data_IF_563197297330
#
_entry.id   IF_563197297330
#
_cell.length_a   1.000
_cell.length_b   1.000
_cell.length_c   1.000
_cell.angle_alpha   90.00
_cell.angle_beta   90.00
_cell.angle_gamma   90.00
#
_symmetry.space_group_name_H-M   'P 1'
#
loop_
_entity.id
_entity.type
_entity.pdbx_description
1 polymer ?
#
# COMPACT_ATOMS: atom_id res chain seq x y z
N UNK A 1 9.21 27.96 27.14
CA UNK A 1 8.63 28.94 25.92
C UNK A 1 9.11 29.08 25.36
N UNK A 2 8.25 28.64 23.63
CA UNK A 2 8.68 28.47 22.38
C UNK A 2 9.36 29.76 22.38
N UNK A 3 10.61 30.29 21.56
CA UNK A 3 10.85 31.90 21.44
C UNK A 3 10.17 32.29 20.17
N UNK A 4 9.99 33.52 20.04
CA UNK A 4 9.02 34.20 19.37
C UNK A 4 9.41 33.69 17.44
N UNK A 5 10.50 33.67 17.24
CA UNK A 5 11.02 33.01 15.98
C UNK A 5 10.62 32.09 15.14
N UNK A 6 10.18 31.28 16.51
CA UNK A 6 10.25 29.79 16.12
C UNK A 6 8.54 29.48 16.10
N UNK A 7 7.91 30.64 16.89
CA UNK A 7 6.41 30.21 17.61
C UNK A 7 5.31 30.03 15.77
N UNK A 8 5.54 30.71 15.25
CA UNK A 8 4.23 29.75 13.66
C UNK A 8 5.15 29.02 13.15
N UNK A 9 6.20 28.28 13.05
CA UNK A 9 6.57 27.16 12.74
C UNK A 9 5.92 26.15 13.54
N UNK A 10 6.24 26.13 14.88
CA UNK A 10 6.38 24.66 16.10
C UNK A 10 4.22 25.11 16.10
N UNK A 11 3.30 26.38 15.71
CA UNK A 11 2.01 26.22 15.90
C UNK A 11 1.42 25.36 14.53
N UNK A 12 2.35 25.43 13.19
CA UNK A 12 2.38 24.97 12.12
C UNK A 12 2.22 23.44 12.49
N UNK A 13 3.58 23.05 12.93
CA UNK A 13 4.11 21.74 13.25
C UNK A 13 2.81 21.06 14.07
N UNK A 14 2.11 21.70 15.26
CA UNK A 14 1.23 21.14 15.97
C UNK A 14 0.13 21.07 14.97
N UNK A 15 -0.27 21.90 14.37
CA UNK A 15 -1.73 22.23 13.25
C UNK A 15 -1.52 20.39 12.39
N UNK A 16 -0.75 20.68 11.92
CA UNK A 16 -0.14 19.57 11.06
C UNK A 16 0.01 17.86 11.77
N UNK A 17 0.13 17.86 12.56
CA UNK A 17 0.19 17.00 13.49
C UNK A 17 2.06 16.25 13.43
N UNK A 18 2.64 17.33 12.88
CA UNK A 18 3.92 16.75 13.03
C UNK A 18 5.01 16.67 14.52
N UNK A 19 4.07 17.29 14.87
CA UNK A 19 4.62 17.45 16.73
C UNK A 19 3.43 17.11 17.86
N UNK A 20 3.32 16.16 18.54
CA UNK A 20 2.34 16.11 19.59
C UNK A 20 3.47 16.15 21.06
N UNK A 21 2.40 16.77 22.08
CA UNK A 21 2.89 16.91 23.24
C UNK A 21 3.46 15.63 23.64
N UNK A 22 4.72 15.96 24.70
CA UNK A 22 4.60 14.44 25.72
C UNK A 22 3.96 14.24 26.96
N UNK A 23 3.46 14.79 27.40
CA UNK A 23 2.50 14.89 28.38
C UNK A 23 1.23 15.49 28.47
N UNK A 24 -0.23 15.32 28.21
CA UNK A 24 -1.06 15.82 28.41
C UNK A 24 -1.01 17.22 27.54
N UNK A 25 -0.20 17.33 26.05
CA UNK A 25 -0.46 18.58 25.13
C UNK A 25 0.49 19.15 25.33
N UNK A 26 1.57 19.07 26.43
CA UNK A 26 2.59 20.32 26.32
C UNK A 26 3.52 20.13 25.83
N UNK A 27 4.05 20.85 24.72
CA UNK A 27 5.25 21.10 23.96
C UNK A 27 6.36 21.10 25.10
N UNK A 28 7.08 20.42 24.97
CA UNK A 28 9.06 20.84 25.93
C UNK A 28 10.13 21.04 24.67
N UNK A 29 10.01 22.46 24.24
CA UNK A 29 10.56 22.71 23.48
C UNK A 29 12.36 22.88 24.51
N UNK A 30 12.85 22.89 24.96
CA UNK A 30 13.80 22.56 25.76
C UNK A 30 15.03 21.50 25.47
N UNK A 31 14.03 20.74 25.73
CA UNK A 31 14.22 18.88 26.04
C UNK A 31 14.57 18.49 24.62
N UNK A 32 15.61 17.64 24.87
CA UNK A 32 16.54 16.50 24.38
C UNK A 32 15.50 15.83 23.35
N UNK A 33 15.49 15.56 22.07
CA UNK A 33 14.54 14.36 21.08
C UNK A 33 15.50 13.65 20.48
N UNK A 34 14.79 12.01 21.34
CA UNK A 34 15.53 11.06 20.72
C UNK A 34 15.50 10.72 18.96
N UNK A 35 16.55 10.02 18.41
CA UNK A 35 16.67 9.73 17.40
C UNK A 35 15.18 9.06 16.43
N UNK A 36 15.03 8.41 17.70
CA UNK A 36 13.27 7.45 17.15
C UNK A 36 12.64 8.74 16.94
N UNK A 37 12.28 9.61 18.36
CA UNK A 37 11.12 11.09 17.65
C UNK A 37 11.78 11.76 17.34
N UNK A 38 12.51 12.24 16.42
CA UNK A 38 12.87 12.99 15.45
C UNK A 38 12.87 12.18 14.06
N UNK A 39 12.63 11.05 13.95
CA UNK A 39 12.27 10.40 12.25
C UNK A 39 10.95 10.13 12.38
N UNK A 40 10.23 9.87 13.80
CA UNK A 40 8.85 10.17 13.51
C UNK A 40 7.99 11.34 12.96
N UNK A 41 8.70 12.52 13.36
CA UNK A 41 8.37 13.93 13.55
C UNK A 41 9.03 14.18 12.15
N UNK A 42 10.21 13.56 10.88
CA UNK A 42 10.37 13.78 9.81
C UNK A 42 9.74 12.99 8.60
N UNK A 43 8.97 11.86 9.40
CA UNK A 43 8.06 11.11 8.79
C UNK A 43 6.79 11.76 8.33
N UNK A 44 6.06 12.30 9.21
CA UNK A 44 4.92 13.54 9.77
C UNK A 44 5.06 14.64 8.90
N UNK A 45 6.04 15.03 8.98
CA UNK A 45 6.42 16.67 8.24
C UNK A 45 7.07 15.98 6.75
N UNK A 46 7.13 14.89 6.02
CA UNK A 46 7.16 14.38 4.98
C UNK A 46 5.81 13.85 4.15
N UNK A 47 4.57 14.33 5.17
CA UNK A 47 3.26 13.19 4.97
C UNK A 47 3.77 11.95 4.76
N UNK A 48 4.27 11.00 4.81
CA UNK A 48 4.56 9.90 4.51
C UNK A 48 3.46 9.41 5.63
N UNK A 49 3.19 7.45 5.42
CA UNK A 49 1.98 7.34 5.70
C UNK A 49 2.52 6.72 7.29
N UNK A 50 2.06 6.35 8.03
CA UNK A 50 2.22 5.27 9.73
C UNK A 50 2.89 4.23 9.60
N UNK A 51 3.83 3.99 9.36
CA UNK A 51 5.03 2.82 9.46
C UNK A 51 3.99 1.99 10.65
N UNK A 52 3.55 2.30 11.62
CA UNK A 52 3.09 1.07 12.77
C UNK A 52 2.07 0.41 11.53
N UNK A 53 0.75 1.04 10.88
CA UNK A 53 -0.12 0.90 9.90
C UNK A 53 0.43 -0.45 8.56
N UNK A 54 2.11 0.18 8.27
CA UNK A 54 2.55 -1.13 7.51
C UNK A 54 2.58 -1.88 8.33
N UNK A 55 3.02 -2.27 9.37
CA UNK A 55 3.18 -3.59 10.09
C UNK A 55 1.95 -3.97 10.62
N UNK A 56 1.38 -3.27 10.78
CA UNK A 56 -0.78 -3.93 10.90
C UNK A 56 -1.10 -4.91 9.51
N UNK A 57 -1.01 -4.08 8.44
CA UNK A 57 -1.00 -4.51 7.43
C UNK A 57 -0.19 -6.26 6.53
N UNK A 58 0.89 -5.95 7.17
CA UNK A 58 1.53 -6.83 6.84
C UNK A 58 1.25 -8.26 8.07
N UNK A 59 0.93 -7.98 9.45
CA UNK A 59 0.73 -9.08 10.55
C UNK A 59 -0.95 -9.63 10.38
N UNK A 60 -1.52 -8.67 10.04
CA UNK A 60 -3.42 -9.27 9.46
C UNK A 60 -2.97 -10.21 7.91
N UNK A 61 -2.13 -9.75 7.01
CA UNK A 61 -1.68 -10.89 5.84
C UNK A 61 -1.00 -12.12 6.04
N UNK A 62 -0.22 -11.95 6.78
CA UNK A 62 0.42 -12.86 7.52
C UNK A 62 -0.18 -13.81 8.53
N UNK A 63 -1.20 -13.17 9.16
CA UNK A 63 -1.95 -14.20 9.91
C UNK A 63 -2.40 -15.69 9.99
N UNK A 64 -2.59 -15.47 8.17
CA UNK A 64 -3.33 -17.14 7.89
C UNK A 64 -2.29 -17.93 6.72
N UNK A 65 -2.41 -18.92 5.95
CA UNK A 65 -1.96 -19.04 5.07
C UNK A 65 -3.29 -19.16 4.02
N UNK A 66 -2.40 -18.64 2.86
CA UNK A 66 -2.99 -17.95 1.68
C UNK A 66 -3.09 -18.79 0.50
N UNK A 67 -3.17 -19.90 0.21
CA UNK A 67 -3.02 -20.67 -1.12
C UNK A 67 -3.67 -20.14 -1.91
N UNK A 68 -3.92 -20.68 -3.46
CA UNK A 68 -5.12 -20.17 -4.49
C UNK A 68 -6.05 -21.08 -3.84
N UNK A 69 -7.44 -20.12 -3.86
CA UNK A 69 -8.90 -20.81 -3.47
C UNK A 69 -9.09 -21.37 -1.80
N UNK A 70 -7.92 -20.84 -0.92
CA UNK A 70 -8.56 -20.77 0.03
C UNK A 70 -9.47 -19.81 1.09
N UNK A 71 -9.86 -20.06 1.95
CA UNK A 71 -10.80 -18.83 3.06
C UNK A 71 -9.47 -17.95 3.59
N UNK A 72 -7.85 -18.23 3.58
CA UNK A 72 -7.07 -17.56 4.02
C UNK A 72 -6.93 -16.15 3.27
N UNK A 73 -6.67 -16.72 1.41
CA UNK A 73 -6.88 -16.00 0.43
C UNK A 73 -8.19 -15.49 0.19
N UNK A 74 -8.99 -15.85 0.13
CA UNK A 74 -10.44 -14.63 0.64
C UNK A 74 -10.44 -13.46 1.07
N UNK A 75 -9.86 -14.05 2.46
CA UNK A 75 -10.04 -12.87 3.58
C UNK A 75 -8.89 -11.56 3.04
N UNK A 76 -7.84 -12.23 2.79
CA UNK A 76 -6.49 -11.41 2.27
C UNK A 76 -7.27 -10.35 0.97
N UNK A 77 -8.03 -10.77 0.14
CA UNK A 77 -8.39 -10.51 -0.90
C UNK A 77 -9.88 -9.42 -0.36
N UNK A 78 -10.40 -9.93 0.20
CA UNK A 78 -11.29 -8.61 1.35
C UNK A 78 -10.51 -7.86 1.42
N UNK A 79 -9.41 -7.91 2.20
CA UNK A 79 -8.78 -6.85 3.08
C UNK A 79 -7.88 -5.61 2.08
N UNK A 80 -7.76 -6.23 1.68
CA UNK A 80 -7.06 -5.46 0.07
C UNK A 80 -7.62 -4.71 -0.49
N UNK A 81 -8.62 -4.94 -0.89
CA UNK A 81 -10.10 -4.47 -1.17
C UNK A 81 -10.68 -3.40 -0.28
N UNK A 82 -10.76 -3.47 0.80
CA UNK A 82 -11.57 -2.79 0.98
C UNK A 82 -10.56 -1.47 1.84
N UNK A 83 -8.53 -1.66 2.18
CA UNK A 83 -7.97 -0.83 2.41
C UNK A 83 -7.81 0.19 1.00
N UNK A 84 -7.75 -0.51 -0.18
CA UNK A 84 -7.69 0.50 -1.60
C UNK A 84 -8.97 1.12 -1.21
N UNK A 85 -10.19 0.77 -1.10
CA UNK A 85 -11.58 1.48 -1.50
C UNK A 85 -11.93 2.55 -0.36
N UNK A 86 -11.12 1.99 1.29
CA UNK A 86 -10.96 3.46 2.51
C UNK A 86 -9.78 4.75 1.95
N UNK A 87 -8.76 4.18 0.69
CA UNK A 87 -8.14 5.17 0.30
C UNK A 87 -8.69 6.12 -0.68
N UNK A 88 -9.65 5.66 -0.84
CA UNK A 88 -10.86 6.35 -2.31
C UNK A 88 -10.47 5.71 -3.86
N UNK A 89 -9.27 4.76 -3.82
CA UNK A 89 -9.42 4.29 -5.16
C UNK A 89 -10.29 3.33 -5.65
N UNK A 90 -10.70 3.25 -6.82
CA UNK A 90 -11.17 2.50 -7.80
C UNK A 90 -11.02 1.31 -7.70
N UNK A 91 -11.42 -0.14 -7.28
CA UNK A 91 -10.91 -1.39 -7.05
C UNK A 91 -11.58 -2.57 -8.25
N UNK A 92 -10.39 -3.41 -8.87
CA UNK A 92 -11.44 -4.59 -9.86
C UNK A 92 -11.06 -5.42 -9.29
N UNK A 93 -11.90 -6.80 -8.88
CA UNK A 93 -11.30 -7.94 -8.45
C UNK A 93 -11.52 -8.65 -9.61
N UNK A 94 -10.50 -9.59 -10.53
CA UNK A 94 -9.99 -9.92 -11.80
C UNK A 94 -10.16 -11.43 -10.95
N UNK A 95 -11.37 -12.52 -11.09
CA UNK A 95 -11.29 -13.33 -10.90
C UNK A 95 -10.40 -14.31 -11.68
N UNK A 96 -9.34 -15.57 -11.09
CA UNK A 96 -8.57 -16.53 -11.66
C UNK A 96 -9.15 -18.36 -11.42
N UNK A 97 -9.27 -19.16 -12.45
CA UNK A 97 -9.49 -20.06 -11.75
C UNK A 97 -8.54 -21.45 -12.92
N UNK A 98 -7.79 -21.86 -11.53
CA UNK A 98 -6.76 -22.77 -11.98
C UNK A 98 -7.06 -24.22 -12.39
N UNK A 99 -5.89 -25.30 -12.86
CA UNK A 99 -6.51 -26.43 -13.54
C UNK A 99 -7.23 -27.28 -12.46
N UNK A 100 -7.49 -27.03 -11.27
CA UNK A 100 -8.08 -28.00 -10.26
C UNK A 100 -9.25 -27.64 -9.85
N UNK A 101 -9.75 -26.25 -10.76
CA UNK A 101 -10.79 -25.77 -10.21
C UNK A 101 -11.21 -24.33 -8.87
N UNK A 102 -9.47 -24.65 -8.30
CA UNK A 102 -9.56 -23.74 -7.32
C UNK A 102 -9.64 -22.08 -7.52
N UNK A 103 -10.42 -21.17 -7.54
CA UNK A 103 -10.44 -19.89 -7.73
C UNK A 103 -10.46 -19.13 -6.71
N UNK A 104 -9.41 -18.13 -6.99
CA UNK A 104 -8.54 -17.06 -6.73
C UNK A 104 -9.16 -15.86 -7.36
N UNK A 105 -8.93 -14.64 -6.56
CA UNK A 105 -8.87 -13.13 -7.77
C UNK A 105 -7.33 -12.43 -7.30
N UNK A 106 -6.89 -11.55 -8.70
CA UNK A 106 -6.49 -10.34 -8.39
C UNK A 106 -6.81 -9.37 -7.96
N UNK A 107 -6.59 -8.33 -7.34
CA UNK A 107 -7.17 -6.89 -7.00
C UNK A 107 -6.19 -6.00 -7.69
N UNK A 108 -6.80 -5.32 -8.22
CA UNK A 108 -6.56 -4.22 -8.91
C UNK A 108 -7.09 -2.91 -8.49
N UNK A 109 -5.96 -1.71 -7.66
CA UNK A 109 -6.60 -0.56 -8.07
C UNK A 109 -5.80 0.51 -8.81
N UNK A 110 -6.51 1.38 -8.94
CA UNK A 110 -6.05 2.44 -9.76
C UNK A 110 -6.13 3.75 -9.41
N UNK A 111 -4.95 4.47 -9.13
CA UNK A 111 -4.60 5.69 -9.02
C UNK A 111 -4.78 6.60 -10.85
N UNK A 112 -5.87 7.17 -11.00
CA UNK A 112 -6.15 7.95 -11.85
C UNK A 112 -4.64 8.87 -12.13
N UNK A 113 -4.08 9.46 -13.48
CA UNK A 113 -3.24 10.48 -13.54
C UNK A 113 -4.23 12.06 -13.82
N UNK A 114 -3.50 12.86 -13.63
CA UNK A 114 -4.00 14.46 -13.75
C UNK A 114 -4.15 14.67 -15.13
N UNK A 115 -3.44 14.29 -16.13
CA UNK A 115 -3.64 14.33 -17.55
C UNK A 115 -4.51 13.02 -18.33
N UNK A 116 -4.97 13.51 -19.45
CA UNK A 116 -5.47 12.24 -20.21
C UNK A 116 -4.22 11.54 -21.03
N UNK A 117 -5.07 10.64 -21.29
CA UNK A 117 -3.72 9.32 -22.15
C UNK A 117 -2.28 9.31 -21.26
N UNK A 118 -2.32 9.48 -20.38
CA UNK A 118 -0.45 9.26 -19.42
C UNK A 118 -0.72 7.68 -19.81
N UNK A 119 1.02 7.84 -19.02
CA UNK A 119 1.21 6.69 -18.87
C UNK A 119 1.48 6.09 -17.90
N UNK A 120 0.92 4.37 -17.74
CA UNK A 120 0.56 3.91 -16.80
C UNK A 120 2.05 3.41 -15.76
N UNK A 121 2.04 3.14 -14.57
CA UNK A 121 3.25 2.56 -14.15
C UNK A 121 2.55 1.86 -13.49
N UNK A 122 2.99 0.63 -12.77
CA UNK A 122 2.73 -1.00 -12.11
C UNK A 122 3.38 -1.18 -11.46
N UNK A 123 2.97 -0.85 -10.49
CA UNK A 123 3.16 -1.23 -8.63
C UNK A 123 2.47 -2.86 -8.39
N UNK A 124 3.56 -3.83 -8.17
CA UNK A 124 2.22 -5.11 -7.76
C UNK A 124 3.27 -6.17 -6.96
N UNK A 125 2.70 -6.89 -6.10
CA UNK A 125 3.22 -7.70 -4.98
C UNK A 125 1.97 -9.10 -5.46
N UNK A 126 2.39 -10.40 -5.09
CA UNK A 126 1.39 -10.97 -4.73
C UNK A 126 1.01 -11.38 -3.25
N UNK A 127 -0.43 -11.66 -3.25
CA UNK A 127 -0.68 -11.78 -1.53
C UNK A 127 -1.13 -13.55 -1.22
N UNK A 128 -1.33 -14.65 -2.58
CA UNK A 128 -0.70 -15.98 -1.89
C UNK A 128 0.18 -16.46 -1.20
N UNK A 129 0.16 -17.54 -0.74
CA UNK A 129 0.94 -18.23 -0.08
C UNK A 129 1.54 -19.45 -0.29
N UNK A 130 2.50 -20.20 -0.19
CA UNK A 130 2.40 -21.89 -0.13
C UNK A 130 1.84 -22.10 0.77
N UNK A 131 1.13 -23.51 1.22
CA UNK A 131 0.20 -24.33 1.88
C UNK A 131 0.58 -24.16 3.22
N UNK A 132 2.56 -24.11 3.70
CA UNK A 132 2.85 -25.04 4.43
C UNK A 132 3.53 -23.57 5.04
N UNK A 133 3.31 -22.65 4.61
CA UNK A 133 3.75 -21.17 5.15
C UNK A 133 2.89 -20.22 5.26
N UNK A 134 3.06 -19.13 5.92
CA UNK A 134 2.34 -17.68 6.39
C UNK A 134 2.97 -16.87 5.45
N UNK A 135 3.97 -16.57 5.04
CA UNK A 135 4.25 -15.89 3.69
C UNK A 135 4.25 -14.36 4.19
N UNK A 136 4.89 -14.29 5.24
CA UNK A 136 5.16 -12.91 5.71
C UNK A 136 6.45 -12.37 5.11
N UNK A 137 7.38 -13.10 4.88
CA UNK A 137 8.18 -12.17 3.80
C UNK A 137 8.13 -12.51 2.06
N UNK A 138 7.65 -13.50 1.86
CA UNK A 138 7.17 -14.31 0.72
C UNK A 138 5.44 -14.32 0.62
N UNK A 139 4.54 -13.16 0.37
CA UNK A 139 4.83 -12.05 -0.12
C UNK A 139 3.90 -10.54 0.87
N UNK A 140 3.79 -11.16 1.52
CA UNK A 140 2.70 -10.24 2.67
C UNK A 140 3.42 -9.21 2.84
N UNK A 141 5.18 -9.15 2.74
CA UNK A 141 5.91 -7.82 2.79
C UNK A 141 5.74 -6.94 1.96
N UNK A 142 5.73 -7.53 0.60
CA UNK A 142 5.66 -6.41 -0.92
C UNK A 142 4.18 -5.92 -0.61
N UNK A 143 2.89 -6.42 -0.05
CA UNK A 143 1.78 -6.54 -0.23
C UNK A 143 1.54 -5.32 0.30
N UNK A 144 2.04 -5.34 1.74
CA UNK A 144 2.01 -3.92 2.68
C UNK A 144 3.01 -3.21 2.26
N UNK A 145 4.06 -3.35 1.79
CA UNK A 145 4.65 -1.88 1.22
C UNK A 145 3.98 -1.52 -0.05
N UNK A 146 2.95 -2.13 -1.06
CA UNK A 146 2.26 -1.95 -2.13
C UNK A 146 1.15 -0.98 -1.07
N UNK A 147 0.19 -1.00 0.06
CA UNK A 147 -0.76 -0.57 0.29
C UNK A 147 -0.13 0.98 1.24
N UNK A 148 0.71 0.65 1.44
CA UNK A 148 2.00 1.89 1.97
C UNK A 148 2.30 2.89 0.96
N UNK A 149 2.78 3.04 -0.51
CA UNK A 149 2.54 3.69 -1.59
C UNK A 149 1.74 4.01 -2.03
N UNK A 150 0.38 3.24 -1.59
CA UNK A 150 -0.35 3.88 -2.06
C UNK A 150 -0.84 4.95 -1.23
N UNK A 151 -1.32 4.70 -0.02
CA UNK A 151 -1.76 5.62 0.73
C UNK A 151 -0.63 7.00 0.57
N UNK A 152 0.73 6.75 0.67
CA UNK A 152 1.45 8.12 0.73
C UNK A 152 1.00 8.71 -0.88
N UNK A 153 0.67 8.04 -1.87
CA UNK A 153 0.70 8.37 -3.11
C UNK A 153 -1.12 9.37 -3.22
N UNK A 154 -1.81 8.67 -2.32
CA UNK A 154 -3.92 8.95 -2.33
C UNK A 154 -3.74 10.41 -2.85
N UNK A 155 -3.14 11.47 -2.05
CA UNK A 155 -3.12 12.54 -2.36
C UNK A 155 -2.56 13.31 -3.30
N UNK A 156 -1.30 12.83 -3.42
CA UNK A 156 -0.27 13.40 -4.87
C UNK A 156 -0.78 13.04 -6.29
N UNK A 157 -0.99 14.41 -6.67
CA UNK A 157 -1.29 14.71 -8.14
C UNK A 157 0.08 13.75 -8.94
N UNK A 158 -0.54 13.14 -10.09
CA UNK A 158 0.70 12.53 -10.75
C UNK A 158 0.35 12.45 -12.20
N UNK A 159 1.19 12.69 -12.93
CA UNK A 159 0.79 12.82 -14.38
C UNK A 159 1.16 11.63 -15.37
N UNK A 160 1.36 10.47 -14.48
CA UNK A 160 0.97 9.14 -14.52
C UNK A 160 0.60 8.31 -13.96
N UNK A 161 -0.71 7.33 -14.65
CA UNK A 161 -1.31 6.46 -13.83
C UNK A 161 -0.94 5.68 -12.80
N UNK A 162 -1.00 5.29 -12.10
CA UNK A 162 -0.67 4.42 -11.05
C UNK A 162 -1.33 2.90 -10.90
N UNK A 163 -1.01 1.38 -11.23
CA UNK A 163 -1.93 0.63 -10.89
C UNK A 163 -1.07 -0.17 -10.13
N UNK A 164 -1.71 -0.37 -8.62
CA UNK A 164 -1.23 -0.97 -7.77
C UNK A 164 -2.23 -2.52 -7.78
N UNK A 165 -1.38 -3.47 -8.43
CA UNK A 165 -1.90 -4.51 -8.44
C UNK A 165 -1.39 -5.78 -7.67
N UNK A 166 -2.15 -6.82 -6.97
CA UNK A 166 -1.98 -7.87 -5.83
C UNK A 166 -2.70 -8.93 -6.62
N UNK A 167 -1.56 -9.99 -6.89
CA UNK A 167 -1.81 -11.16 -7.75
C UNK A 167 -2.13 -12.34 -6.72
N UNK A 168 -2.76 -13.35 -7.50
CA UNK A 168 -3.11 -14.64 -7.02
C UNK A 168 -2.42 -15.52 -7.69
N UNK A 169 -1.98 -16.65 -6.94
CA UNK A 169 -1.71 -17.97 -7.20
C UNK A 169 0.09 -17.95 -7.82
N UNK A 170 0.77 -16.98 -7.60
CA UNK A 170 1.91 -17.18 -7.64
C UNK A 170 2.97 -18.21 -7.85
N UNK A 171 2.97 -18.62 -6.58
CA UNK A 171 3.40 -19.92 -5.77
C UNK A 171 2.82 -20.97 -6.55
N UNK A 172 1.89 -21.16 -7.79
CA UNK A 172 1.65 -22.31 -8.46
C UNK A 172 2.53 -21.47 -9.81
N UNK A 173 3.22 -20.27 -10.52
CA UNK A 173 3.77 -20.76 -11.63
C UNK A 173 3.22 -19.49 -12.10
N UNK A 174 3.09 -18.10 -11.08
CA UNK A 174 2.53 -17.07 -11.45
C UNK A 174 1.25 -16.50 -12.43
N UNK A 175 0.25 -17.51 -12.00
CA UNK A 175 -0.93 -17.41 -13.15
C UNK A 175 -1.59 -16.26 -13.08
N UNK A 176 -1.77 -15.60 -11.63
CA UNK A 176 -2.55 -14.44 -11.69
C UNK A 176 -2.09 -13.32 -12.30
N UNK A 177 -0.77 -12.99 -12.58
CA UNK A 177 0.01 -12.22 -13.05
C UNK A 177 0.17 -12.10 -14.88
N UNK A 178 0.27 -13.53 -14.96
CA UNK A 178 -0.24 -13.92 -16.59
C UNK A 178 -1.17 -14.05 -16.99
N UNK A 179 -2.54 -14.07 -16.78
CA UNK A 179 -3.97 -13.47 -16.51
C UNK A 179 -4.59 -12.33 -16.53
N UNK A 180 -3.48 -11.77 -15.71
CA UNK A 180 -3.60 -10.18 -16.00
C UNK A 180 -3.33 -9.23 -16.78
N UNK A 181 -2.00 -10.02 -17.48
CA UNK A 181 -1.07 -9.65 -18.78
C UNK A 181 -1.67 -9.98 -19.81
N UNK A 182 -2.29 -11.15 -20.03
CA UNK A 182 -3.17 -11.41 -21.01
C UNK A 182 -4.45 -10.96 -21.32
N UNK A 183 -5.15 -10.21 -19.97
CA UNK A 183 -6.08 -9.20 -20.42
C UNK A 183 -6.00 -7.82 -20.64
N UNK A 184 -4.49 -7.36 -20.58
CA UNK A 184 -4.27 -6.06 -21.02
C UNK A 184 -4.73 -5.78 -22.90
N UNK A 185 -6.02 -4.48 -23.41
CA UNK A 185 -5.78 -4.02 -24.20
C UNK A 185 -4.34 -3.64 -25.13
N UNK A 186 -4.00 -3.58 -26.31
CA UNK A 186 -2.76 -3.07 -26.98
C UNK A 186 -2.41 -1.88 -26.99
N UNK A 187 -3.59 -0.92 -26.60
CA UNK A 187 -3.41 0.60 -26.13
C UNK A 187 -3.14 0.66 -24.57
N UNK A 188 -3.24 -0.43 -23.59
CA UNK A 188 -2.84 -0.58 -22.27
C UNK A 188 -1.33 -0.97 -22.13
N UNK A 189 -0.85 -2.09 -23.26
CA UNK A 189 0.28 -2.33 -23.69
C UNK A 189 1.34 -1.19 -23.76
N UNK A 190 1.08 -0.57 -24.67
CA UNK A 190 1.62 0.46 -25.32
C UNK A 190 1.92 2.44 -24.45
N UNK A 191 0.87 2.13 -23.49
CA UNK A 191 0.82 3.01 -22.31
C UNK A 191 1.65 2.89 -21.03
N UNK A 192 2.48 1.37 -21.02
CA UNK A 192 3.21 0.76 -19.64
C UNK A 192 4.38 0.97 -19.61
N UNK A 193 4.75 1.93 -18.68
CA UNK A 193 6.30 2.54 -19.04
C UNK A 193 6.90 1.61 -17.85
N UNK A 194 6.74 0.95 -17.43
CA UNK A 194 7.07 0.55 -16.02
C UNK A 194 6.47 -0.81 -15.21
N UNK A 195 7.50 -1.30 -14.54
CA UNK A 195 6.23 -2.85 -14.15
C UNK A 195 7.50 -2.66 -12.59
N UNK A 196 7.17 -2.48 -11.38
CA UNK A 196 8.12 -2.80 -10.23
C UNK A 196 7.58 -4.09 -9.26
#
# INVERSE_FOLDING_TARGET
TVSEWARDAVLWCQQAGVMAGRSGDKLAPEDTITTAEALVMLERAAGLPDVGQLRDDLEILAAHHRPVGSQGEADAVRYLRDRFEEMGYSVTLQPYTDGQGRTGHNVAAVKAASVPDADILVLSAHHDSVPTAYGANDNASGVAALLYTAEALRNVPTDTEVRFLSFTDEENGKNGSRTCTASLTEEERTRIVGAI
#
